data_IF_218917573608
#
_entry.id   IF_218917573608
#
_cell.length_a   1.000
_cell.length_b   1.000
_cell.length_c   1.000
_cell.angle_alpha   90.00
_cell.angle_beta   90.00
_cell.angle_gamma   90.00
#
_symmetry.space_group_name_H-M   'P 1'
#
loop_
_entity.id
_entity.type
_entity.pdbx_description
1 polymer ?
#
# COMPACT_ATOMS: atom_id res chain seq x y z
N UNK A 1 -17.79 -4.70 26.49
CA UNK A 1 -17.41 -4.83 25.19
C UNK A 1 -18.54 -3.93 24.55
N UNK A 2 -17.96 -2.57 23.59
CA UNK A 2 -19.20 -1.92 22.83
C UNK A 2 -18.96 -2.61 21.51
N UNK A 3 -18.71 -3.57 21.17
CA UNK A 3 -18.60 -4.26 20.02
C UNK A 3 -18.19 -3.26 18.94
N UNK A 4 -17.78 -2.50 18.79
CA UNK A 4 -17.26 -1.19 17.94
C UNK A 4 -15.91 -1.61 17.65
N UNK A 5 -15.39 -2.19 16.41
CA UNK A 5 -14.06 -2.10 15.76
C UNK A 5 -13.49 -0.89 15.80
N UNK A 6 -13.75 -0.24 15.94
CA UNK A 6 -13.19 1.19 15.81
C UNK A 6 -12.88 1.98 17.15
N UNK A 7 -13.61 1.24 18.58
CA UNK A 7 -13.43 1.85 19.54
C UNK A 7 -11.92 1.68 20.39
N UNK A 8 -11.17 2.59 20.98
CA UNK A 8 -9.83 2.94 20.96
C UNK A 8 -9.73 2.05 22.50
N UNK A 9 -10.87 2.19 22.92
CA UNK A 9 -10.55 1.32 25.02
C UNK A 9 -10.88 -0.13 24.52
N UNK A 10 -11.82 -0.45 23.97
CA UNK A 10 -12.16 -1.69 23.78
C UNK A 10 -11.45 -2.94 22.49
N UNK A 11 -10.83 -1.90 21.95
CA UNK A 11 -9.74 -2.61 21.09
C UNK A 11 -8.24 -2.75 21.46
N UNK A 12 -8.11 -1.93 22.60
CA UNK A 12 -6.76 -1.93 22.99
C UNK A 12 -5.71 -3.44 23.49
N UNK A 13 -6.50 -4.10 23.64
CA UNK A 13 -5.68 -5.39 23.93
C UNK A 13 -5.81 -6.40 22.88
N UNK A 14 -6.86 -6.24 21.52
CA UNK A 14 -6.41 -6.68 20.26
C UNK A 14 -5.81 -5.90 19.88
N UNK A 15 -5.39 -4.64 20.37
CA UNK A 15 -4.18 -3.88 19.34
C UNK A 15 -2.76 -4.69 19.93
N UNK A 16 -2.67 -4.50 21.48
CA UNK A 16 -1.23 -5.65 22.35
C UNK A 16 -1.18 -6.86 22.17
N UNK A 17 -2.51 -7.74 21.61
CA UNK A 17 -2.03 -9.13 21.34
C UNK A 17 -1.67 -9.00 19.64
N UNK A 18 -1.87 -8.70 19.17
CA UNK A 18 -1.35 -7.98 17.53
C UNK A 18 -0.28 -7.66 17.29
N UNK A 19 0.45 -6.41 17.95
CA UNK A 19 1.01 -5.85 17.83
C UNK A 19 2.66 -6.68 18.39
N UNK A 20 1.98 -7.77 19.52
CA UNK A 20 3.22 -8.60 19.95
C UNK A 20 3.64 -9.53 18.89
N UNK A 21 2.54 -10.43 18.12
CA UNK A 21 2.76 -11.20 17.83
C UNK A 21 3.42 -10.71 16.25
N UNK A 22 3.45 -9.11 15.85
CA UNK A 22 3.59 -8.72 14.87
C UNK A 22 5.07 -8.57 15.10
N UNK A 23 5.27 -7.87 16.05
CA UNK A 23 6.79 -7.55 16.74
C UNK A 23 7.73 -8.75 16.30
N UNK A 24 7.02 -9.98 16.75
CA UNK A 24 8.09 -11.80 16.37
C UNK A 24 7.70 -11.89 14.66
N UNK A 25 7.24 -11.25 14.01
CA UNK A 25 7.37 -11.40 12.38
C UNK A 25 8.50 -10.19 11.58
N UNK A 26 8.80 -9.06 12.55
CA UNK A 26 9.33 -8.30 12.19
C UNK A 26 11.25 -9.00 12.24
N UNK A 27 12.11 -8.46 11.21
CA UNK A 27 13.31 -8.57 11.68
C UNK A 27 13.89 -7.16 12.39
N UNK A 28 15.00 -7.21 13.28
CA UNK A 28 15.90 -6.03 13.92
C UNK A 28 16.38 -5.06 12.54
N UNK A 29 15.80 -5.07 11.76
CA UNK A 29 16.81 -4.35 10.41
C UNK A 29 15.79 -2.98 10.65
N UNK A 30 16.22 -2.16 9.79
CA UNK A 30 16.14 -0.76 9.42
C UNK A 30 14.57 -0.74 8.26
N UNK A 31 13.60 0.01 7.92
CA UNK A 31 12.53 -0.11 7.37
C UNK A 31 12.58 1.31 7.16
N UNK A 32 11.70 1.04 5.87
CA UNK A 32 11.21 2.18 5.07
C UNK A 32 9.76 2.33 5.27
N UNK A 33 9.30 3.65 5.71
CA UNK A 33 7.78 3.95 5.46
C UNK A 33 6.99 4.60 4.42
N UNK A 34 6.45 4.47 3.74
CA UNK A 34 5.65 4.39 2.22
C UNK A 34 4.25 4.79 2.53
N UNK A 35 4.10 5.56 1.67
CA UNK A 35 2.70 6.20 1.92
C UNK A 35 1.97 6.03 0.28
N UNK A 36 1.22 5.87 0.34
CA UNK A 36 0.12 5.19 -1.05
C UNK A 36 -1.42 5.86 -0.70
N UNK A 37 -1.57 7.02 -2.17
CA UNK A 37 -2.75 7.34 -1.72
C UNK A 37 -3.71 7.12 -3.13
N UNK A 38 -5.26 7.68 -2.89
CA UNK A 38 -5.88 7.70 -4.24
C UNK A 38 -6.05 9.10 -4.51
N UNK A 39 -5.98 9.70 -6.03
CA UNK A 39 -5.85 10.85 -6.48
C UNK A 39 -7.26 11.20 -6.05
N UNK A 40 -7.24 12.26 -5.27
CA UNK A 40 -8.23 13.40 -4.67
C UNK A 40 -9.83 13.17 -5.57
N UNK A 41 -9.63 13.28 -7.05
CA UNK A 41 -10.69 13.36 -8.28
C UNK A 41 -11.31 12.36 -7.98
N UNK A 42 -11.18 11.38 -7.58
CA UNK A 42 -11.69 9.75 -7.25
C UNK A 42 -13.17 10.01 -5.76
N UNK A 43 -12.39 10.52 -4.96
CA UNK A 43 -13.33 10.50 -3.60
C UNK A 43 -14.58 10.68 -3.54
N UNK A 44 -15.38 11.47 -4.54
CA UNK A 44 -16.63 11.47 -4.47
C UNK A 44 -17.42 9.68 -4.75
N UNK A 45 -16.35 9.11 -5.61
CA UNK A 45 -16.80 7.92 -6.49
C UNK A 45 -16.19 6.55 -5.00
N UNK A 46 -15.54 6.76 -4.34
CA UNK A 46 -15.04 6.02 -3.39
C UNK A 46 -16.08 5.03 -2.55
N UNK A 47 -16.93 5.55 -2.09
CA UNK A 47 -17.97 5.10 -0.92
C UNK A 47 -18.67 4.45 -2.03
N UNK A 48 -19.35 4.22 -3.13
CA UNK A 48 -19.94 3.67 -3.65
C UNK A 48 -19.31 2.09 -4.07
N UNK A 49 -18.53 2.43 -4.44
CA UNK A 49 -17.34 0.96 -4.93
C UNK A 49 -16.33 1.11 -3.70
N UNK A 50 -16.40 0.90 -2.64
CA UNK A 50 -15.04 1.25 -1.28
C UNK A 50 -14.51 0.05 -1.50
N UNK A 51 -14.87 -1.24 -1.62
CA UNK A 51 -14.25 -2.34 -1.12
C UNK A 51 -13.66 -2.51 -3.10
N UNK A 52 -13.87 -1.85 -4.20
CA UNK A 52 -12.93 -1.96 -5.47
C UNK A 52 -11.86 -0.81 -5.14
N UNK A 53 -12.14 0.20 -4.53
CA UNK A 53 -10.96 1.48 -4.59
C UNK A 53 -9.96 1.05 -3.70
N UNK A 54 -10.36 0.23 -2.18
CA UNK A 54 -9.58 -0.31 -1.58
C UNK A 54 -8.54 -1.31 -2.06
N UNK A 55 -8.93 -2.40 -2.53
CA UNK A 55 -8.37 -3.26 -3.24
C UNK A 55 -7.50 -2.75 -4.80
N UNK A 56 -7.55 -2.25 -5.26
CA UNK A 56 -7.09 -1.67 -6.22
C UNK A 56 -6.06 -0.31 -5.56
N UNK A 57 -5.93 -0.05 -4.36
CA UNK A 57 -4.84 0.89 -3.65
C UNK A 57 -3.86 -0.04 -2.94
N UNK A 58 -4.17 -1.39 -2.28
CA UNK A 58 -3.43 -2.67 -2.04
C UNK A 58 -2.69 -3.07 -2.99
N UNK A 59 -3.35 -3.17 -4.17
CA UNK A 59 -2.75 -4.04 -5.58
C UNK A 59 -1.56 -2.67 -5.92
N UNK A 60 -2.19 -1.86 -6.44
CA UNK A 60 -1.73 -0.51 -6.64
C UNK A 60 -0.01 -0.88 -6.11
N UNK A 61 -0.25 -0.67 -4.37
CA UNK A 61 0.96 -0.04 -3.47
C UNK A 61 1.65 -1.02 -3.16
N UNK A 62 1.48 -2.54 -3.55
CA UNK A 62 2.53 -3.57 -3.01
C UNK A 62 2.85 -4.17 -4.98
N UNK A 63 2.14 -3.71 -6.05
CA UNK A 63 2.64 -3.43 -7.22
C UNK A 63 4.09 -2.65 -7.36
N UNK A 64 3.74 -1.84 -6.76
CA UNK A 64 5.15 -0.91 -7.08
C UNK A 64 6.11 -1.11 -6.65
N UNK A 65 6.34 -1.45 -4.97
CA UNK A 65 7.34 -1.55 -4.64
C UNK A 65 7.67 -2.96 -5.18
N UNK A 66 7.22 -4.11 -5.38
CA UNK A 66 7.69 -5.36 -6.44
C UNK A 66 7.87 -4.86 -7.33
N UNK A 67 8.11 -4.00 -8.21
CA UNK A 67 8.42 -3.72 -9.67
C UNK A 67 9.75 -2.72 -8.90
N UNK A 68 9.49 -1.82 -8.49
CA UNK A 68 10.91 -1.18 -8.11
C UNK A 68 12.08 -1.40 -7.36
N UNK A 69 11.63 -2.68 -6.53
CA UNK A 69 12.64 -3.67 -6.26
C UNK A 69 13.40 -4.24 -7.46
N UNK A 70 12.40 -5.14 -8.23
CA UNK A 70 12.59 -6.09 -8.86
C UNK A 70 13.54 -5.03 -10.48
N UNK A 71 13.11 -3.70 -10.72
CA UNK A 71 14.16 -3.18 -11.14
C UNK A 71 15.95 -2.62 -10.57
N UNK A 72 15.87 -2.54 -9.57
CA UNK A 72 16.73 -2.49 -9.30
C UNK A 72 18.22 -3.87 -8.83
N UNK A 73 17.55 -5.01 -8.76
CA UNK A 73 18.16 -5.96 -8.72
C UNK A 73 18.75 -6.37 -9.96
N UNK A 74 18.02 -6.45 -10.73
CA UNK A 74 17.95 -7.65 -11.79
C UNK A 74 18.02 -8.58 -12.05
N UNK A 75 17.10 -9.06 -10.59
CA UNK A 75 16.79 -10.07 -10.03
C UNK A 75 15.28 -10.19 -9.63
N UNK A 76 14.69 -11.39 -9.52
CA UNK A 76 13.71 -11.60 -8.52
C UNK A 76 13.64 -11.86 -7.21
N UNK A 77 14.22 -10.59 -6.73
CA UNK A 77 14.29 -11.17 -5.22
C UNK A 77 12.97 -11.22 -4.23
N UNK A 78 13.06 -11.28 -3.06
CA UNK A 78 11.97 -11.57 -2.07
C UNK A 78 12.22 -11.04 -0.69
N UNK A 79 11.64 -9.63 -1.17
CA UNK A 79 10.94 -8.27 -0.03
C UNK A 79 9.81 -8.99 1.10
N UNK A 80 9.99 -8.65 2.12
CA UNK A 80 8.83 -8.29 2.83
C UNK A 80 8.55 -7.22 3.69
N UNK A 81 7.09 -6.79 3.23
CA UNK A 81 6.86 -5.74 3.72
C UNK A 81 5.18 -6.16 4.72
N UNK A 82 4.83 -4.36 5.61
CA UNK A 82 3.57 -4.63 5.84
C UNK A 82 2.32 -3.91 5.39
N UNK A 83 1.67 -4.01 5.30
CA UNK A 83 0.20 -2.82 4.53
C UNK A 83 -0.69 -2.75 5.37
N UNK A 84 -1.23 -1.57 5.52
CA UNK A 84 -1.69 -1.21 6.67
C UNK A 84 -2.76 0.11 6.06
N UNK A 85 -4.47 -0.08 5.98
CA UNK A 85 -5.03 0.59 5.80
C UNK A 85 -5.42 1.45 6.78
N UNK A 86 -5.36 3.16 6.12
CA UNK A 86 -6.27 4.09 7.01
C UNK A 86 -6.84 4.65 6.19
N UNK A 87 -8.89 4.58 6.99
CA UNK A 87 -9.57 4.75 6.09
C UNK A 87 -10.00 6.89 5.70
N UNK A 88 -9.31 7.21 6.85
CA UNK A 88 -9.89 8.32 7.35
C UNK A 88 -8.42 8.90 7.76
N UNK A 89 -8.56 10.60 7.32
CA UNK A 89 -7.36 11.24 7.59
C UNK A 89 -7.97 12.17 8.96
N UNK A 90 -6.92 13.01 9.34
CA UNK A 90 -7.13 14.03 10.74
C UNK A 90 -7.96 14.56 11.02
N UNK A 91 -8.79 15.37 9.69
CA UNK A 91 -9.96 15.69 10.37
C UNK A 91 -10.83 14.63 10.35
N UNK A 92 -11.04 13.34 10.18
CA UNK A 92 -12.40 12.31 9.72
C UNK A 92 -12.67 12.56 8.57
N UNK A 93 -12.03 12.88 7.66
CA UNK A 93 -12.47 13.30 6.21
C UNK A 93 -12.22 11.80 5.29
N UNK A 94 -12.85 10.97 5.10
CA UNK A 94 -12.82 9.81 4.24
C UNK A 94 -11.27 10.32 2.50
N UNK A 95 -10.34 9.87 3.58
CA UNK A 95 -8.79 9.37 2.86
C UNK A 95 -8.23 8.47 2.72
N UNK A 96 -9.04 7.19 2.18
CA UNK A 96 -8.28 5.84 2.27
C UNK A 96 -6.93 6.08 1.51
N UNK A 97 -6.03 5.73 2.29
CA UNK A 97 -4.29 5.81 1.94
C UNK A 97 -3.60 4.25 2.94
N UNK A 98 -2.25 3.76 2.15
CA UNK A 98 -1.94 2.64 2.83
C UNK A 98 -0.75 3.34 3.24
N UNK A 99 -0.40 2.78 4.37
CA UNK A 99 0.90 2.70 5.17
C UNK A 99 1.65 1.34 4.57
N UNK A 100 3.00 1.05 4.49
CA UNK A 100 3.47 0.34 4.30
C UNK A 100 5.02 0.52 4.94
N UNK A 101 5.57 -0.58 5.82
CA UNK A 101 6.24 -0.69 6.70
C UNK A 101 7.11 -1.91 5.79
N UNK A 102 7.95 -1.45 4.72
CA UNK A 102 9.47 -2.09 4.16
C UNK A 102 10.31 -2.38 4.64
N UNK A 103 10.77 -3.50 5.01
CA UNK A 103 12.10 -4.10 4.88
C UNK A 103 13.15 -3.27 4.51
N UNK A 104 14.25 -2.80 4.95
CA UNK A 104 15.25 -2.44 4.45
C UNK A 104 16.53 -3.82 3.66
N UNK A 105 15.45 -4.85 3.90
CA UNK A 105 16.44 -6.10 3.21
C UNK A 105 15.51 -6.35 2.93
N UNK A 106 15.91 -7.27 1.11
CA UNK A 106 15.70 -8.64 0.94
C UNK A 106 16.67 -9.55 0.61
N UNK A 107 15.44 -10.84 0.35
CA UNK A 107 16.64 -11.70 -0.12
C UNK A 107 16.70 -12.44 -1.82
N UNK A 108 18.04 -12.85 -2.06
CA UNK A 108 18.20 -13.39 -3.38
C UNK A 108 17.17 -13.97 -3.68
N UNK A 109 16.87 -14.18 -4.99
CA UNK A 109 16.10 -15.49 -5.44
C UNK A 109 16.35 -16.91 -5.11
N UNK A 110 17.31 -17.25 -4.72
CA UNK A 110 18.01 -18.71 -4.22
C UNK A 110 17.81 -18.40 -2.86
N UNK A 111 17.72 -17.17 -2.11
CA UNK A 111 17.48 -17.16 -0.57
C UNK A 111 19.06 -17.34 0.04
N UNK A 112 19.37 -17.04 -0.54
CA UNK A 112 21.16 -17.82 -0.17
C UNK A 112 22.41 -15.94 0.07
N UNK A 113 21.67 -14.83 -0.08
CA UNK A 113 22.05 -13.82 0.07
C UNK A 113 21.35 -12.57 0.52
N UNK A 114 21.56 -11.42 1.33
CA UNK A 114 20.84 -10.73 1.62
C UNK A 114 21.11 -9.35 0.84
N UNK A 115 20.45 -8.31 0.36
CA UNK A 115 20.46 -7.60 -0.68
C UNK A 115 19.96 -6.39 0.13
N UNK A 116 20.61 -5.24 0.22
CA UNK A 116 20.27 -3.74 0.91
C UNK A 116 19.73 -3.08 -0.08
N UNK A 117 18.32 -2.85 0.56
CA UNK A 117 17.42 -1.77 -0.75
C UNK A 117 17.94 -0.29 0.20
N UNK A 118 18.49 0.45 -0.68
CA UNK A 118 19.01 1.63 -0.71
C UNK A 118 17.86 2.86 -0.44
N UNK A 119 18.17 3.85 -0.46
CA UNK A 119 17.26 5.09 -0.43
C UNK A 119 16.71 5.60 -1.72
N UNK A 120 17.79 5.51 -2.81
CA UNK A 120 17.79 6.16 -4.05
C UNK A 120 17.05 4.90 -4.27
N UNK A 121 16.24 3.86 -4.28
CA UNK A 121 15.09 3.22 -4.86
C UNK A 121 13.82 3.77 -4.83
N UNK A 122 13.68 4.65 -3.79
CA UNK A 122 12.34 5.59 -3.53
C UNK A 122 12.66 6.84 -3.60
N UNK A 123 13.77 7.10 -4.77
CA UNK A 123 13.52 8.60 -5.23
C UNK A 123 12.30 8.82 -6.06
N UNK A 124 12.11 10.19 -5.06
CA UNK A 124 10.23 10.76 -5.46
C UNK A 124 9.74 10.29 -6.96
N UNK A 125 10.52 10.95 -8.13
CA UNK A 125 9.97 11.17 -9.64
C UNK A 125 9.56 9.44 -10.12
N UNK A 126 10.52 8.56 -9.80
CA UNK A 126 10.68 7.27 -10.05
C UNK A 126 9.72 6.29 -9.32
N UNK A 127 9.43 6.85 -8.20
CA UNK A 127 8.59 6.23 -7.24
C UNK A 127 7.07 6.51 -7.60
N UNK A 128 6.79 7.72 -7.81
CA UNK A 128 5.34 8.30 -8.23
C UNK A 128 5.08 7.89 -9.47
N UNK A 129 6.26 8.06 -10.51
CA UNK A 129 6.04 7.67 -12.04
C UNK A 129 5.48 6.49 -12.21
N UNK A 130 5.33 5.27 -11.49
CA UNK A 130 5.53 3.63 -11.21
C UNK A 130 4.57 3.31 -10.65
N UNK A 131 3.62 3.89 -9.81
CA UNK A 131 3.06 4.04 -8.78
C UNK A 131 1.24 4.47 -10.00
N UNK A 132 2.02 5.62 -10.22
CA UNK A 132 0.85 6.64 -11.52
C UNK A 132 0.31 4.82 -12.11
N UNK A 133 1.31 4.74 -13.18
CA UNK A 133 1.32 3.90 -14.40
C UNK A 133 0.38 2.78 -13.97
N UNK A 134 1.11 2.07 -12.92
CA UNK A 134 -0.09 1.31 -12.12
C UNK A 134 -1.08 1.42 -11.64
N UNK A 135 -1.45 2.37 -11.31
CA UNK A 135 -2.79 2.82 -10.64
C UNK A 135 -3.80 2.90 -11.59
N UNK A 136 -3.17 3.54 -12.92
CA UNK A 136 -3.72 4.29 -14.32
C UNK A 136 -4.31 2.48 -14.38
N UNK A 137 -3.78 2.11 -14.47
CA UNK A 137 -4.10 0.43 -15.05
C UNK A 137 -4.89 -0.30 -14.96
N UNK A 138 -5.22 0.19 -13.19
CA UNK A 138 -6.29 -0.93 -12.71
C UNK A 138 -7.80 0.05 -12.61
N UNK A 139 -6.96 1.79 -12.48
CA UNK A 139 -8.38 2.22 -12.66
C UNK A 139 -9.34 2.39 -13.94
N UNK A 140 -8.52 1.80 -14.56
CA UNK A 140 -8.94 1.71 -16.52
C UNK A 140 -9.68 0.47 -16.38
N UNK A 141 -9.14 -0.59 -15.85
CA UNK A 141 -10.12 -2.19 -15.41
C UNK A 141 -11.21 -2.03 -14.53
N UNK A 142 -11.00 -0.78 -13.69
CA UNK A 142 -12.36 -0.64 -12.63
C UNK A 142 -14.07 0.02 -13.75
N UNK A 143 -13.56 1.00 -14.28
CA UNK A 143 -14.30 1.95 -15.43
C UNK A 143 -14.68 1.19 -16.38
N UNK A 144 -13.69 0.03 -16.96
CA UNK A 144 -14.19 -0.92 -17.89
C UNK A 144 -16.05 -1.77 -17.46
N UNK A 145 -15.46 -1.72 -16.16
CA UNK A 145 -16.57 -3.00 -15.26
C UNK A 145 -17.51 -1.97 -15.16
N UNK A 146 -17.59 -1.11 -14.51
CA UNK A 146 -18.64 0.09 -14.20
C UNK A 146 -18.32 1.64 -15.10
N UNK A 147 -18.42 1.17 -15.91
CA UNK A 147 -18.57 2.67 -16.89
C UNK A 147 -19.38 4.23 -16.38
N UNK A 148 -20.64 3.65 -15.60
CA UNK A 148 -21.23 4.48 -14.68
C UNK A 148 -20.74 5.37 -13.78
N UNK A 149 -19.36 4.95 -13.23
CA UNK A 149 -18.48 5.84 -12.29
C UNK A 149 -18.17 7.05 -13.04
N UNK A 150 -18.03 7.27 -14.41
CA UNK A 150 -17.61 8.46 -14.96
C UNK A 150 -16.26 9.36 -14.95
N UNK A 151 -15.59 8.19 -14.77
CA UNK A 151 -14.08 8.42 -14.59
C UNK A 151 -13.34 8.02 -16.11
N UNK A 152 -13.44 9.07 -16.99
CA UNK A 152 -12.87 8.78 -18.18
C UNK A 152 -11.48 8.67 -18.31
N UNK A 153 -10.84 7.76 -19.46
CA UNK A 153 -9.37 7.69 -19.54
C UNK A 153 -8.73 8.95 -19.93
N UNK A 154 -9.56 10.01 -19.76
CA UNK A 154 -8.19 11.23 -20.15
C UNK A 154 -8.67 11.87 -18.74
N UNK A 155 -9.01 11.91 -17.54
CA UNK A 155 -8.92 12.16 -16.42
C UNK A 155 -8.34 10.69 -15.81
N UNK A 156 -8.23 9.75 -15.72
CA UNK A 156 -6.76 8.90 -15.34
C UNK A 156 -5.40 8.83 -16.06
#
# INVERSE_FOLDING_TARGET
SCNNRSCPTCQSENKREWNSNTKEKVSNSPHYHLVFKLPSFLYPYILSHYKEFIEILFEASSNTILKLIKYSFDLTPTTAFISVLHAHGDAYQLHPHIHILLNSIALSKNQDKILLLDETLFKLDNFNSIYNQILKKELILLHKKHPELGISSETI
#
